data_IF_405921393877
#
_entry.id   IF_405921393877
#
_cell.length_a   1.000
_cell.length_b   1.000
_cell.length_c   1.000
_cell.angle_alpha   90.00
_cell.angle_beta   90.00
_cell.angle_gamma   90.00
#
_symmetry.space_group_name_H-M   'P 1'
#
loop_
_entity.id
_entity.type
_entity.pdbx_description
1 polymer ?
2 non-polymer ?
#
# COMPACT_ATOMS: atom_id res chain seq x y z
N UNK A 30 -14.68 -12.41 18.08
CA UNK A 30 -14.42 -12.77 19.51
C UNK A 30 -13.11 -13.55 19.68
N UNK A 31 -12.37 -13.72 18.60
CA UNK A 31 -11.13 -14.50 18.65
C UNK A 31 -9.85 -13.66 18.47
N UNK A 32 -9.71 -12.67 19.37
CA UNK A 32 -8.41 -12.05 19.60
C UNK A 32 -7.51 -13.08 20.26
N UNK A 33 -8.14 -14.01 20.98
CA UNK A 33 -7.45 -15.08 21.66
C UNK A 33 -6.48 -15.82 20.75
N UNK A 34 -7.03 -16.57 19.80
CA UNK A 34 -6.20 -17.33 18.85
C UNK A 34 -5.04 -16.52 18.27
N UNK A 35 -5.26 -15.23 18.01
CA UNK A 35 -4.19 -14.39 17.50
C UNK A 35 -3.08 -14.21 18.54
N UNK A 36 -3.46 -13.75 19.73
CA UNK A 36 -2.49 -13.54 20.80
C UNK A 36 -1.70 -14.82 21.05
N UNK A 37 -2.42 -15.90 21.35
CA UNK A 37 -1.84 -17.25 21.40
C UNK A 37 -0.80 -17.49 20.32
N UNK A 38 -1.17 -17.21 19.06
CA UNK A 38 -0.29 -17.44 17.93
C UNK A 38 0.83 -16.39 17.84
N UNK A 39 0.47 -15.12 17.98
CA UNK A 39 1.44 -14.05 17.70
C UNK A 39 2.52 -13.99 18.76
N UNK A 40 2.10 -14.11 20.01
CA UNK A 40 2.97 -13.93 21.16
C UNK A 40 4.05 -15.00 21.23
N UNK A 41 3.72 -16.21 20.80
CA UNK A 41 4.70 -17.29 20.69
C UNK A 41 5.51 -17.19 19.39
N UNK A 42 4.82 -17.06 18.26
CA UNK A 42 5.45 -17.09 16.92
C UNK A 42 6.85 -16.47 16.90
N UNK A 43 7.82 -17.30 16.53
CA UNK A 43 9.23 -16.93 16.63
C UNK A 43 9.80 -16.32 15.35
N UNK A 44 8.95 -16.12 14.35
CA UNK A 44 9.41 -15.56 13.08
C UNK A 44 9.27 -14.04 13.04
N UNK A 45 8.69 -13.47 14.10
CA UNK A 45 8.53 -12.02 14.24
C UNK A 45 9.75 -11.44 14.94
N UNK A 46 10.53 -10.61 14.25
CA UNK A 46 11.68 -10.09 15.00
C UNK A 46 11.24 -9.41 16.27
N UNK A 47 12.13 -9.35 17.25
CA UNK A 47 11.75 -8.99 18.63
C UNK A 47 11.51 -7.49 18.80
N UNK A 48 12.10 -6.68 17.92
CA UNK A 48 11.91 -5.26 18.01
C UNK A 48 10.54 -4.86 17.46
N UNK A 49 9.78 -5.83 16.97
CA UNK A 49 8.45 -5.58 16.45
C UNK A 49 7.40 -5.89 17.51
N UNK A 50 7.69 -6.88 18.35
CA UNK A 50 6.78 -7.30 19.41
C UNK A 50 6.35 -6.11 20.26
N UNK A 51 7.25 -5.14 20.43
CA UNK A 51 6.97 -3.98 21.25
C UNK A 51 5.88 -3.05 20.68
N UNK A 52 5.28 -3.45 19.56
CA UNK A 52 4.19 -2.65 18.99
C UNK A 52 2.86 -3.35 19.17
N UNK A 53 2.81 -4.24 20.15
CA UNK A 53 1.64 -5.08 20.35
C UNK A 53 1.40 -5.24 21.84
N UNK A 54 0.16 -5.06 22.27
CA UNK A 54 -0.14 -5.34 23.67
C UNK A 54 0.53 -6.64 24.10
N UNK A 55 1.25 -6.61 25.22
CA UNK A 55 1.82 -7.83 25.81
C UNK A 55 0.73 -8.81 26.27
N UNK A 56 0.95 -10.10 25.98
CA UNK A 56 -0.01 -11.15 26.32
C UNK A 56 0.52 -11.95 27.50
N UNK A 57 -0.40 -12.59 28.26
CA UNK A 57 0.00 -13.32 29.47
C UNK A 57 -0.92 -14.56 29.73
N UNK A 58 -1.83 -14.82 28.78
CA UNK A 58 -2.62 -16.05 28.81
C UNK A 58 -4.09 -15.86 29.14
N UNK A 59 -4.72 -16.96 29.62
CA UNK A 59 -6.17 -17.00 29.79
C UNK A 59 -6.60 -18.27 30.53
N UNK A 70 -12.43 -13.56 29.56
CA UNK A 70 -11.45 -14.15 30.53
C UNK A 70 -10.00 -13.93 30.09
N UNK A 71 -9.77 -12.87 29.33
CA UNK A 71 -8.45 -12.64 28.74
C UNK A 71 -7.64 -11.66 29.56
N UNK A 72 -6.31 -11.85 29.57
CA UNK A 72 -5.41 -11.07 30.44
C UNK A 72 -4.32 -10.34 29.66
N UNK A 73 -4.49 -9.00 29.50
CA UNK A 73 -3.55 -8.19 28.67
C UNK A 73 -3.05 -6.92 29.36
N UNK A 74 -1.70 -6.78 29.42
CA UNK A 74 -1.09 -5.50 29.80
C UNK A 74 -1.87 -4.33 29.19
N UNK A 75 -2.41 -3.46 30.06
CA UNK A 75 -2.97 -2.19 29.59
C UNK A 75 -1.88 -1.19 29.32
N UNK A 76 -1.92 -0.61 28.13
CA UNK A 76 -0.86 0.30 27.69
C UNK A 76 -0.85 1.59 28.52
N UNK A 77 -2.04 2.16 28.76
CA UNK A 77 -2.16 3.50 29.35
C UNK A 77 -1.75 3.57 30.83
N UNK A 78 -1.50 2.39 31.41
CA UNK A 78 -1.07 2.30 32.79
C UNK A 78 0.12 3.20 33.09
N UNK A 79 1.03 3.31 32.12
CA UNK A 79 2.29 4.04 32.34
C UNK A 79 2.15 5.55 32.13
N UNK A 80 0.93 6.03 31.92
CA UNK A 80 0.75 7.44 31.57
C UNK A 80 -0.08 8.18 32.59
N UNK A 81 0.42 9.34 32.98
CA UNK A 81 -0.25 10.15 34.00
C UNK A 81 -1.36 10.97 33.37
N UNK A 82 -0.96 11.83 32.40
CA UNK A 82 -1.90 12.60 31.64
C UNK A 82 -1.63 12.39 30.17
N UNK A 83 -2.29 11.40 29.58
CA UNK A 83 -2.03 11.06 28.19
C UNK A 83 -3.08 11.60 27.25
N UNK A 84 -2.64 12.22 26.16
CA UNK A 84 -3.48 12.39 24.98
C UNK A 84 -3.35 11.13 24.15
N UNK A 85 -4.46 10.67 23.59
CA UNK A 85 -4.48 9.41 22.82
C UNK A 85 -5.31 9.53 21.52
N UNK A 86 -4.89 8.80 20.47
CA UNK A 86 -5.65 8.78 19.19
C UNK A 86 -5.66 7.43 18.52
N UNK A 87 -6.82 7.03 18.00
CA UNK A 87 -6.94 5.74 17.37
C UNK A 87 -7.39 5.82 15.90
N UNK A 88 -6.51 5.35 15.02
CA UNK A 88 -6.71 5.43 13.57
C UNK A 88 -6.95 4.07 12.96
N UNK A 89 -7.99 3.99 12.13
CA UNK A 89 -8.34 2.77 11.41
C UNK A 89 -7.49 2.65 10.15
N UNK A 90 -6.54 1.73 10.18
CA UNK A 90 -5.64 1.52 9.05
C UNK A 90 -6.27 0.66 8.00
N UNK A 91 -6.22 1.14 6.76
CA UNK A 91 -6.64 0.33 5.64
C UNK A 91 -7.31 1.10 4.53
N UNK A 92 -6.75 0.98 3.32
CA UNK A 92 -7.33 1.49 2.07
C UNK A 92 -8.79 1.03 1.89
N UNK A 93 -9.11 -0.16 2.41
CA UNK A 93 -10.48 -0.59 2.62
C UNK A 93 -10.59 -1.19 4.01
N UNK A 94 -11.81 -1.40 4.47
CA UNK A 94 -12.02 -1.95 5.81
C UNK A 94 -12.32 -3.45 5.78
N UNK A 95 -13.07 -3.87 4.77
CA UNK A 95 -13.50 -5.27 4.66
C UNK A 95 -12.36 -6.14 4.16
N UNK A 96 -12.70 -7.39 3.83
CA UNK A 96 -11.75 -8.35 3.29
C UNK A 96 -12.50 -9.49 2.58
N UNK A 97 -11.85 -10.10 1.57
CA UNK A 97 -12.52 -11.07 0.68
C UNK A 97 -13.12 -12.29 1.40
N UNK A 98 -12.45 -12.76 2.46
CA UNK A 98 -12.88 -13.97 3.17
C UNK A 98 -14.04 -13.71 4.13
N UNK A 99 -14.33 -12.44 4.40
CA UNK A 99 -15.47 -12.07 5.24
C UNK A 99 -16.80 -12.52 4.63
N UNK A 100 -17.84 -12.55 5.44
CA UNK A 100 -19.18 -12.89 4.95
C UNK A 100 -19.71 -11.78 4.06
N UNK A 101 -20.85 -12.05 3.40
CA UNK A 101 -21.47 -11.08 2.50
C UNK A 101 -22.10 -9.92 3.29
N UNK A 102 -22.84 -10.26 4.35
CA UNK A 102 -23.41 -9.25 5.24
C UNK A 102 -22.35 -8.28 5.74
N UNK A 103 -21.17 -8.81 6.06
CA UNK A 103 -20.10 -8.03 6.67
C UNK A 103 -19.32 -7.19 5.66
N UNK A 104 -19.30 -7.62 4.40
CA UNK A 104 -18.63 -6.85 3.34
C UNK A 104 -19.43 -5.63 2.92
N UNK A 105 -20.73 -5.82 2.66
CA UNK A 105 -21.62 -4.72 2.29
C UNK A 105 -21.70 -3.69 3.40
N UNK A 106 -21.69 -4.18 4.64
CA UNK A 106 -21.66 -3.32 5.83
C UNK A 106 -20.50 -2.33 5.76
N UNK A 107 -19.27 -2.85 5.73
CA UNK A 107 -18.07 -2.02 5.71
C UNK A 107 -17.95 -1.17 4.44
N UNK A 108 -18.38 -1.71 3.30
CA UNK A 108 -18.28 -1.02 2.02
C UNK A 108 -19.00 0.32 2.07
N UNK A 109 -20.20 0.32 2.65
CA UNK A 109 -20.93 1.57 2.85
C UNK A 109 -20.20 2.46 3.87
N UNK A 110 -19.86 1.87 5.03
CA UNK A 110 -19.11 2.58 6.08
C UNK A 110 -17.86 3.30 5.56
N UNK A 111 -17.20 2.72 4.57
CA UNK A 111 -15.97 3.30 4.04
C UNK A 111 -16.25 4.51 3.16
N UNK A 112 -17.37 4.45 2.43
CA UNK A 112 -17.69 5.47 1.44
C UNK A 112 -17.91 6.83 2.10
N UNK A 113 -17.12 7.82 1.66
CA UNK A 113 -17.28 9.19 2.11
C UNK A 113 -16.34 9.55 3.24
N UNK A 114 -15.28 8.77 3.41
CA UNK A 114 -14.33 9.01 4.48
C UNK A 114 -12.92 8.85 3.94
N UNK A 115 -11.95 9.39 4.66
CA UNK A 115 -10.57 9.40 4.20
C UNK A 115 -10.02 7.99 4.05
N UNK A 116 -10.81 7.00 4.47
CA UNK A 116 -10.45 5.61 4.29
C UNK A 116 -10.15 5.32 2.82
N UNK A 117 -11.06 5.72 1.95
CA UNK A 117 -10.89 5.52 0.52
C UNK A 117 -9.89 6.52 -0.07
N UNK A 118 -10.10 7.80 0.23
CA UNK A 118 -9.24 8.87 -0.26
C UNK A 118 -7.79 8.65 0.18
N UNK A 119 -7.59 8.50 1.47
CA UNK A 119 -6.23 8.28 1.98
C UNK A 119 -6.10 6.87 2.52
N UNK A 120 -4.93 6.54 3.06
CA UNK A 120 -4.76 5.18 3.57
C UNK A 120 -5.67 4.71 4.74
N UNK A 121 -6.40 5.63 5.37
CA UNK A 121 -6.74 5.48 6.77
C UNK A 121 -7.91 6.36 7.24
N UNK A 122 -8.15 6.38 8.56
CA UNK A 122 -9.34 7.02 9.13
C UNK A 122 -9.22 7.30 10.65
N UNK A 123 -9.04 8.56 11.01
CA UNK A 123 -9.03 8.93 12.43
C UNK A 123 -10.39 8.62 13.06
N UNK A 124 -10.40 7.72 14.04
CA UNK A 124 -11.63 7.15 14.59
C UNK A 124 -12.01 7.85 15.86
N UNK A 125 -11.01 8.47 16.47
CA UNK A 125 -11.21 9.16 17.71
C UNK A 125 -9.89 9.56 18.27
N UNK A 126 -9.93 10.58 19.12
CA UNK A 126 -8.79 11.00 19.90
C UNK A 126 -9.30 11.69 21.12
N UNK A 127 -8.41 11.91 22.09
CA UNK A 127 -8.68 12.69 23.29
C UNK A 127 -7.41 13.46 23.67
N UNK A 128 -7.54 14.76 23.91
CA UNK A 128 -6.39 15.64 23.97
C UNK A 128 -6.46 16.60 25.17
N UNK A 129 -5.32 17.06 25.65
CA UNK A 129 -5.28 17.81 26.92
C UNK A 129 -4.80 19.27 26.76
N UNK A 130 -5.75 20.19 26.58
CA UNK A 130 -5.43 21.61 26.44
C UNK A 130 -4.70 22.15 27.68
N UNK A 131 -3.44 22.54 27.50
CA UNK A 131 -2.60 22.96 28.63
C UNK A 131 -2.98 24.34 29.17
N UNK A 132 -3.67 25.14 28.36
CA UNK A 132 -4.10 26.46 28.82
C UNK A 132 -5.33 26.37 29.72
N UNK A 133 -6.24 25.45 29.41
CA UNK A 133 -7.46 25.29 30.18
C UNK A 133 -7.42 24.06 31.08
N UNK A 134 -6.22 23.50 31.28
CA UNK A 134 -6.04 22.30 32.10
C UNK A 134 -7.22 21.34 32.03
N UNK A 135 -7.47 20.78 30.84
CA UNK A 135 -8.69 20.04 30.61
C UNK A 135 -8.60 19.12 29.39
N UNK A 136 -8.98 17.86 29.56
CA UNK A 136 -9.12 16.94 28.42
C UNK A 136 -10.42 17.22 27.69
N UNK A 137 -10.36 17.15 26.36
CA UNK A 137 -11.57 17.07 25.56
C UNK A 137 -11.43 15.98 24.49
N UNK A 138 -12.54 15.61 23.89
CA UNK A 138 -12.61 14.42 23.07
C UNK A 138 -13.90 14.44 22.30
N UNK A 139 -13.80 14.63 20.97
CA UNK A 139 -14.99 14.83 20.17
C UNK A 139 -15.69 13.51 19.89
N UNK A 140 -17.02 13.55 19.80
CA UNK A 140 -17.83 12.40 19.44
C UNK A 140 -17.22 11.63 18.27
N UNK A 141 -17.43 10.31 18.25
CA UNK A 141 -16.82 9.44 17.26
C UNK A 141 -17.46 9.57 15.86
N UNK A 142 -18.80 9.66 15.80
CA UNK A 142 -19.52 9.88 14.54
C UNK A 142 -18.96 11.09 13.79
N UNK A 143 -18.80 12.20 14.48
CA UNK A 143 -18.36 13.46 13.88
C UNK A 143 -17.09 13.31 13.04
N UNK A 144 -16.14 12.52 13.53
CA UNK A 144 -14.87 12.31 12.83
C UNK A 144 -15.03 11.46 11.52
N UNK A 145 -16.14 10.75 11.41
CA UNK A 145 -16.46 9.99 10.18
C UNK A 145 -16.65 10.93 8.99
N UNK A 146 -16.94 12.20 9.27
CA UNK A 146 -17.17 13.19 8.22
C UNK A 146 -15.91 13.90 7.74
N UNK A 147 -14.78 13.64 8.38
CA UNK A 147 -13.55 14.33 8.04
C UNK A 147 -13.10 14.07 6.59
N UNK A 148 -12.69 15.14 5.91
CA UNK A 148 -12.08 15.02 4.59
C UNK A 148 -10.57 15.17 4.73
N UNK A 149 -9.85 15.18 3.61
CA UNK A 149 -8.39 15.11 3.67
C UNK A 149 -7.81 16.27 4.48
N UNK A 150 -8.35 17.47 4.29
CA UNK A 150 -7.86 18.64 5.03
C UNK A 150 -8.22 18.52 6.48
N UNK A 151 -9.45 18.10 6.75
CA UNK A 151 -9.87 17.77 8.09
C UNK A 151 -8.85 16.91 8.82
N UNK A 152 -8.44 15.82 8.17
CA UNK A 152 -7.55 14.83 8.78
C UNK A 152 -6.17 15.42 9.06
N UNK A 153 -5.70 16.24 8.14
CA UNK A 153 -4.39 16.82 8.26
C UNK A 153 -4.41 17.81 9.40
N UNK A 154 -5.55 18.46 9.60
CA UNK A 154 -5.73 19.40 10.69
C UNK A 154 -5.82 18.67 12.02
N UNK A 155 -6.68 17.66 12.07
CA UNK A 155 -6.82 16.86 13.26
C UNK A 155 -5.49 16.32 13.72
N UNK A 156 -4.72 15.77 12.79
CA UNK A 156 -3.43 15.18 13.10
C UNK A 156 -2.47 16.21 13.64
N UNK A 157 -2.81 17.47 13.44
CA UNK A 157 -1.98 18.55 13.93
C UNK A 157 -2.51 19.07 15.26
N UNK A 158 -3.83 19.07 15.39
CA UNK A 158 -4.46 19.33 16.66
C UNK A 158 -3.86 18.38 17.68
N UNK A 159 -3.79 17.11 17.31
CA UNK A 159 -3.36 16.04 18.20
C UNK A 159 -2.02 16.34 18.89
N UNK A 160 -1.24 17.27 18.32
CA UNK A 160 0.05 17.63 18.89
C UNK A 160 0.17 19.11 19.22
N UNK A 161 -0.95 19.71 19.63
CA UNK A 161 -0.94 21.11 20.05
C UNK A 161 -1.28 21.26 21.54
N UNK A 162 -1.03 22.44 22.09
CA UNK A 162 -1.47 22.76 23.45
C UNK A 162 -2.81 23.48 23.42
N UNK A 163 -3.26 23.85 22.22
CA UNK A 163 -4.48 24.63 22.04
C UNK A 163 -5.64 23.80 21.50
N UNK A 164 -6.80 23.96 22.11
CA UNK A 164 -8.03 23.50 21.49
C UNK A 164 -9.22 24.28 22.01
N UNK A 165 -9.31 25.53 21.54
CA UNK A 165 -10.23 26.52 22.10
C UNK A 165 -10.83 27.39 20.99
N UNK A 172 -5.74 27.84 14.20
CA UNK A 172 -4.43 28.17 14.79
C UNK A 172 -3.98 27.09 15.81
N UNK A 173 -2.99 26.28 15.44
CA UNK A 173 -2.55 25.17 16.29
C UNK A 173 -1.05 25.18 16.51
N UNK A 174 -0.61 24.85 17.71
CA UNK A 174 0.83 24.85 18.04
C UNK A 174 1.53 23.51 17.72
N UNK A 175 2.61 23.22 18.45
CA UNK A 175 3.32 21.96 18.28
C UNK A 175 3.99 21.39 19.53
N UNK A 176 3.62 20.15 19.84
CA UNK A 176 4.51 19.17 20.45
C UNK A 176 4.96 18.23 19.32
N UNK A 177 4.75 18.68 18.07
CA UNK A 177 5.02 17.89 16.88
C UNK A 177 6.45 17.40 16.85
N UNK A 178 7.38 18.29 17.17
CA UNK A 178 8.77 17.92 17.18
C UNK A 178 9.16 16.84 18.24
N UNK A 179 8.36 16.66 19.27
CA UNK A 179 8.72 15.69 20.33
C UNK A 179 7.79 14.47 20.41
N UNK A 180 6.60 14.58 19.84
CA UNK A 180 5.76 13.41 19.70
C UNK A 180 6.04 12.71 18.38
N UNK A 181 5.93 13.45 17.27
CA UNK A 181 6.04 12.87 15.95
C UNK A 181 7.51 12.68 15.59
N UNK A 182 8.27 13.76 15.72
CA UNK A 182 9.66 13.79 15.28
C UNK A 182 10.54 13.15 16.31
N UNK A 183 11.85 13.33 16.19
CA UNK A 183 12.78 12.78 17.16
C UNK A 183 13.10 11.31 16.92
N UNK A 184 14.25 10.87 17.45
CA UNK A 184 14.81 9.59 17.04
C UNK A 184 14.09 8.38 17.62
N UNK A 185 13.18 8.61 18.56
CA UNK A 185 12.34 7.54 19.10
C UNK A 185 10.87 7.87 18.93
N UNK A 186 10.59 8.95 18.23
CA UNK A 186 9.23 9.43 18.09
C UNK A 186 8.32 8.51 17.30
N UNK A 187 7.13 8.99 17.01
CA UNK A 187 6.17 8.21 16.30
C UNK A 187 6.64 7.94 14.86
N UNK A 188 7.34 8.89 14.27
CA UNK A 188 7.75 8.72 12.87
C UNK A 188 8.67 7.51 12.76
N UNK A 189 9.74 7.53 13.55
CA UNK A 189 10.66 6.41 13.61
C UNK A 189 9.89 5.11 13.84
N UNK A 190 8.98 5.13 14.80
CA UNK A 190 8.21 3.95 15.14
C UNK A 190 7.36 3.50 13.94
N UNK A 191 6.63 4.43 13.35
CA UNK A 191 5.79 4.09 12.19
C UNK A 191 6.63 3.50 11.06
N UNK A 192 7.84 4.04 10.90
CA UNK A 192 8.76 3.57 9.89
C UNK A 192 9.20 2.13 10.11
N UNK A 193 9.60 1.80 11.33
CA UNK A 193 9.94 0.42 11.67
C UNK A 193 8.83 -0.56 11.29
N UNK A 194 7.59 -0.20 11.59
CA UNK A 194 6.45 -1.02 11.22
C UNK A 194 6.32 -1.15 9.70
N UNK A 195 6.57 -0.05 8.99
CA UNK A 195 6.47 -0.08 7.54
C UNK A 195 7.43 -1.11 6.98
N UNK A 196 8.71 -0.95 7.29
CA UNK A 196 9.69 -1.93 6.89
C UNK A 196 9.10 -3.30 7.09
N UNK A 197 8.73 -3.60 8.33
CA UNK A 197 8.22 -4.92 8.62
C UNK A 197 7.10 -5.31 7.65
N UNK A 198 6.17 -4.40 7.43
CA UNK A 198 4.99 -4.73 6.63
C UNK A 198 5.32 -4.93 5.16
N UNK A 199 6.50 -4.47 4.75
CA UNK A 199 6.99 -4.71 3.41
C UNK A 199 7.24 -6.19 3.19
N UNK A 200 7.82 -6.85 4.19
CA UNK A 200 8.15 -8.27 4.08
C UNK A 200 7.13 -9.25 4.71
N UNK A 201 6.75 -9.02 5.97
CA UNK A 201 6.01 -10.06 6.70
C UNK A 201 4.79 -10.55 5.94
N UNK A 202 4.67 -11.87 5.80
CA UNK A 202 3.47 -12.48 5.21
C UNK A 202 2.77 -13.42 6.18
N UNK A 203 2.97 -13.22 7.47
CA UNK A 203 2.41 -14.12 8.48
C UNK A 203 0.95 -13.80 8.76
N UNK A 204 0.65 -12.53 8.97
CA UNK A 204 -0.72 -12.15 9.31
C UNK A 204 -1.23 -11.07 8.37
N UNK A 205 -2.54 -11.13 8.09
CA UNK A 205 -3.25 -10.02 7.47
C UNK A 205 -4.10 -9.35 8.53
N UNK A 206 -3.79 -8.09 8.81
CA UNK A 206 -4.44 -7.38 9.90
C UNK A 206 -5.77 -6.73 9.48
N UNK A 207 -6.75 -7.56 9.13
CA UNK A 207 -8.04 -7.05 8.66
C UNK A 207 -8.71 -6.15 9.66
N UNK A 208 -9.08 -4.95 9.22
CA UNK A 208 -10.04 -4.13 9.97
C UNK A 208 -9.55 -3.79 11.38
N UNK A 209 -8.51 -2.98 11.44
CA UNK A 209 -7.59 -3.00 12.55
C UNK A 209 -6.93 -1.60 12.70
N UNK A 210 -6.74 -1.14 13.94
CA UNK A 210 -6.40 0.28 14.18
C UNK A 210 -4.98 0.48 14.70
N UNK A 211 -4.41 1.63 14.41
CA UNK A 211 -3.20 2.05 15.08
C UNK A 211 -3.55 2.98 16.22
N UNK A 212 -2.82 2.85 17.33
CA UNK A 212 -3.02 3.70 18.48
C UNK A 212 -1.77 4.50 18.79
N UNK A 213 -1.91 5.83 18.82
CA UNK A 213 -0.84 6.71 19.29
C UNK A 213 -1.17 7.22 20.69
N UNK A 214 -0.13 7.44 21.49
CA UNK A 214 -0.31 8.04 22.81
C UNK A 214 0.95 8.74 23.27
N UNK A 215 0.80 9.70 24.18
CA UNK A 215 1.96 10.37 24.76
C UNK A 215 1.69 11.09 26.09
N UNK A 216 2.76 11.57 26.72
CA UNK A 216 2.69 12.11 28.08
C UNK A 216 2.62 13.63 28.05
N UNK A 217 1.57 14.18 28.66
CA UNK A 217 1.48 15.64 28.81
C UNK A 217 2.24 16.20 30.02
N UNK A 218 2.40 15.38 31.06
CA UNK A 218 3.03 15.86 32.30
C UNK A 218 4.22 16.83 32.08
N UNK A 219 4.00 18.09 32.49
CA UNK A 219 4.87 19.20 32.08
C UNK A 219 5.17 19.12 30.59
N UNK A 227 10.34 13.61 29.22
CA UNK A 227 9.86 13.96 27.85
C UNK A 227 8.44 13.39 27.59
N UNK A 228 8.02 13.41 26.32
CA UNK A 228 6.64 13.06 25.96
C UNK A 228 6.41 11.55 25.84
N UNK A 229 7.50 10.79 25.79
CA UNK A 229 7.44 9.33 25.79
C UNK A 229 6.35 8.78 24.83
N UNK A 230 6.39 9.20 23.55
CA UNK A 230 5.38 8.83 22.55
C UNK A 230 5.42 7.36 22.21
N UNK A 231 4.28 6.75 21.93
CA UNK A 231 4.26 5.33 21.59
C UNK A 231 3.19 4.89 20.62
N UNK A 232 3.57 3.93 19.76
CA UNK A 232 2.69 3.37 18.75
C UNK A 232 2.33 1.93 19.09
N UNK A 233 1.10 1.54 18.75
CA UNK A 233 0.65 0.16 18.96
C UNK A 233 -0.53 -0.16 18.05
N UNK A 234 -0.71 -1.45 17.77
CA UNK A 234 -1.81 -1.90 16.97
C UNK A 234 -2.81 -2.54 17.89
N UNK A 235 -4.09 -2.37 17.58
CA UNK A 235 -5.14 -2.93 18.41
C UNK A 235 -6.24 -3.58 17.57
N UNK A 236 -7.23 -4.15 18.24
CA UNK A 236 -8.33 -4.87 17.57
C UNK A 236 -7.84 -5.96 16.67
N UNK A 237 -7.82 -7.18 17.17
CA UNK A 237 -7.38 -8.31 16.37
C UNK A 237 -8.50 -9.33 16.17
N UNK A 238 -9.74 -8.87 16.16
CA UNK A 238 -10.88 -9.77 15.95
C UNK A 238 -10.84 -10.46 14.59
N UNK A 239 -10.29 -9.79 13.59
CA UNK A 239 -10.41 -10.24 12.21
C UNK A 239 -9.09 -10.61 11.59
N UNK A 240 -8.03 -10.66 12.37
CA UNK A 240 -6.75 -11.09 11.81
C UNK A 240 -6.88 -12.44 11.09
N UNK A 241 -6.09 -12.63 10.04
CA UNK A 241 -5.99 -13.91 9.36
C UNK A 241 -4.57 -14.23 8.93
N UNK A 242 -4.34 -15.50 8.61
CA UNK A 242 -3.05 -15.93 8.10
C UNK A 242 -2.81 -15.35 6.73
N UNK A 243 -1.91 -14.39 6.67
CA UNK A 243 -1.43 -13.89 5.40
C UNK A 243 -0.73 -15.04 4.74
N UNK A 244 -1.40 -15.67 3.78
CA UNK A 244 -0.89 -16.91 3.25
C UNK A 244 0.24 -16.71 2.29
N UNK A 245 1.31 -16.10 2.78
CA UNK A 245 2.45 -15.80 1.95
C UNK A 245 2.22 -14.59 1.04
N UNK A 246 1.29 -13.74 1.47
CA UNK A 246 0.98 -12.50 0.77
C UNK A 246 1.07 -11.36 1.77
N UNK A 247 1.88 -10.35 1.51
CA UNK A 247 2.02 -9.23 2.44
C UNK A 247 0.66 -8.61 2.75
N UNK A 248 0.58 -7.81 3.83
CA UNK A 248 -0.65 -7.07 4.13
C UNK A 248 -0.65 -5.74 3.39
N UNK A 249 -0.83 -5.82 2.06
CA UNK A 249 -0.68 -4.64 1.17
C UNK A 249 -1.71 -3.56 1.53
N UNK A 250 -2.93 -3.99 1.82
CA UNK A 250 -3.95 -3.09 2.28
C UNK A 250 -3.51 -2.24 3.47
N UNK A 251 -3.04 -2.88 4.52
CA UNK A 251 -2.43 -2.18 5.63
C UNK A 251 -1.24 -1.33 5.19
N UNK A 252 -0.34 -1.91 4.39
CA UNK A 252 0.93 -1.24 4.07
C UNK A 252 0.66 0.06 3.35
N UNK A 253 -0.36 0.03 2.48
CA UNK A 253 -0.78 1.21 1.75
C UNK A 253 -1.18 2.30 2.72
N UNK A 254 -2.19 1.98 3.54
CA UNK A 254 -2.64 2.89 4.60
C UNK A 254 -1.48 3.47 5.40
N UNK A 255 -0.62 2.59 5.91
CA UNK A 255 0.46 3.02 6.77
C UNK A 255 1.32 4.03 6.04
N UNK A 256 1.49 3.83 4.75
CA UNK A 256 2.39 4.68 3.98
C UNK A 256 1.81 6.08 3.78
N UNK A 257 0.52 6.15 3.45
CA UNK A 257 -0.18 7.41 3.42
C UNK A 257 -0.08 8.07 4.82
N UNK A 258 -0.49 7.34 5.84
CA UNK A 258 -0.36 7.88 7.16
C UNK A 258 1.04 8.43 7.39
N UNK A 259 2.08 7.65 7.05
CA UNK A 259 3.45 8.11 7.35
C UNK A 259 3.73 9.44 6.66
N UNK A 260 3.09 9.65 5.51
CA UNK A 260 3.35 10.85 4.73
C UNK A 260 2.73 12.09 5.34
N UNK A 261 1.48 11.94 5.84
CA UNK A 261 0.78 13.06 6.52
C UNK A 261 1.61 13.59 7.67
N UNK A 262 2.11 12.67 8.46
CA UNK A 262 2.91 13.00 9.60
C UNK A 262 4.26 13.58 9.20
N UNK A 263 4.75 13.18 8.04
CA UNK A 263 6.03 13.72 7.58
C UNK A 263 5.88 15.15 7.08
N UNK A 264 4.78 15.42 6.36
CA UNK A 264 4.37 16.77 6.00
C UNK A 264 4.49 17.67 7.21
N UNK A 265 3.80 17.25 8.27
CA UNK A 265 3.66 18.05 9.47
C UNK A 265 5.01 18.45 10.11
N UNK A 266 6.09 17.72 9.84
CA UNK A 266 7.39 18.11 10.41
C UNK A 266 8.22 19.05 9.52
N UNK B 30 -9.94 8.78 -23.28
CA UNK B 30 -9.14 9.24 -24.46
C UNK B 30 -8.21 10.40 -24.09
N UNK B 31 -8.25 10.79 -22.82
CA UNK B 31 -7.43 11.90 -22.36
C UNK B 31 -6.15 11.44 -21.66
N UNK B 32 -5.49 10.45 -22.27
CA UNK B 32 -4.09 10.20 -22.01
C UNK B 32 -3.31 11.45 -22.35
N UNK B 33 -3.88 12.28 -23.20
CA UNK B 33 -3.19 13.44 -23.72
C UNK B 33 -2.85 14.41 -22.60
N UNK B 34 -3.84 14.72 -21.76
CA UNK B 34 -3.64 15.70 -20.71
C UNK B 34 -2.60 15.22 -19.75
N UNK B 35 -2.57 13.91 -19.52
CA UNK B 35 -1.51 13.31 -18.72
C UNK B 35 -0.13 13.54 -19.30
N UNK B 36 0.09 13.09 -20.54
CA UNK B 36 1.38 13.25 -21.18
C UNK B 36 1.78 14.72 -21.29
N UNK B 37 0.81 15.57 -21.65
CA UNK B 37 1.01 17.02 -21.68
C UNK B 37 1.55 17.50 -20.34
N UNK B 38 0.87 17.11 -19.26
CA UNK B 38 1.25 17.52 -17.93
C UNK B 38 2.52 16.85 -17.47
N UNK B 39 2.61 15.53 -17.66
CA UNK B 39 3.66 14.71 -17.03
C UNK B 39 5.03 14.86 -17.67
N UNK B 40 5.08 14.79 -18.99
CA UNK B 40 6.34 14.76 -19.71
C UNK B 40 7.15 16.03 -19.52
N UNK B 41 6.46 17.16 -19.37
CA UNK B 41 7.13 18.44 -19.17
C UNK B 41 7.37 18.75 -17.69
N UNK B 42 6.70 18.01 -16.81
CA UNK B 42 6.74 18.23 -15.37
C UNK B 42 8.13 18.01 -14.79
N UNK B 43 8.76 19.10 -14.40
CA UNK B 43 10.17 19.11 -14.04
C UNK B 43 10.34 18.84 -12.54
N UNK B 44 9.24 18.49 -11.89
CA UNK B 44 9.25 18.25 -10.48
C UNK B 44 9.44 16.78 -10.25
N UNK B 45 9.01 15.98 -11.21
CA UNK B 45 9.34 14.57 -11.27
C UNK B 45 10.82 14.42 -11.62
N UNK B 46 11.60 13.72 -10.77
CA UNK B 46 13.04 13.57 -11.02
C UNK B 46 13.32 12.75 -12.29
N UNK B 47 14.51 12.91 -12.85
CA UNK B 47 14.75 12.34 -14.18
C UNK B 47 14.84 10.82 -14.21
N UNK B 48 15.33 10.22 -13.13
CA UNK B 48 15.51 8.79 -13.10
C UNK B 48 14.18 8.06 -13.02
N UNK B 49 13.10 8.79 -12.76
CA UNK B 49 11.75 8.23 -12.70
C UNK B 49 11.05 8.46 -14.02
N UNK B 50 11.48 9.51 -14.73
CA UNK B 50 10.93 9.81 -16.05
C UNK B 50 11.17 8.65 -16.99
N UNK B 51 12.28 7.96 -16.75
CA UNK B 51 12.72 6.89 -17.63
C UNK B 51 11.81 5.64 -17.58
N UNK B 52 10.81 5.65 -16.71
CA UNK B 52 9.91 4.50 -16.62
C UNK B 52 8.69 4.75 -17.48
N UNK B 53 8.66 5.91 -18.12
CA UNK B 53 7.48 6.33 -18.85
C UNK B 53 7.75 6.45 -20.35
N UNK B 54 6.73 6.14 -21.17
CA UNK B 54 6.93 6.28 -22.61
C UNK B 54 7.34 7.72 -22.93
N UNK B 55 8.36 7.89 -23.79
CA UNK B 55 8.74 9.23 -24.23
C UNK B 55 7.65 9.84 -25.11
N UNK B 56 7.29 11.09 -24.79
CA UNK B 56 6.18 11.78 -25.47
C UNK B 56 6.69 12.84 -26.45
N UNK B 57 6.27 12.76 -27.70
CA UNK B 57 6.77 13.70 -28.68
C UNK B 57 5.74 14.75 -29.08
N UNK B 58 4.53 14.64 -28.55
CA UNK B 58 3.54 15.68 -28.72
C UNK B 58 2.31 15.19 -29.42
N UNK B 59 1.55 16.12 -30.00
CA UNK B 59 0.31 15.77 -30.66
C UNK B 59 -0.08 16.84 -31.68
N UNK B 70 -4.25 11.23 -33.04
CA UNK B 70 -3.02 11.94 -33.50
C UNK B 70 -1.97 12.13 -32.38
N UNK B 71 -1.60 11.05 -31.70
CA UNK B 71 -0.66 11.14 -30.56
C UNK B 71 0.68 10.44 -30.82
N UNK B 72 1.78 11.10 -30.47
CA UNK B 72 3.10 10.64 -30.90
C UNK B 72 3.97 10.11 -29.78
N UNK B 73 4.03 8.78 -29.67
CA UNK B 73 4.76 8.11 -28.57
C UNK B 73 5.88 7.17 -29.02
N UNK B 74 7.01 7.21 -28.32
CA UNK B 74 8.04 6.17 -28.41
C UNK B 74 7.44 4.77 -28.28
N UNK B 75 7.79 3.89 -29.23
CA UNK B 75 7.58 2.47 -29.01
C UNK B 75 8.68 1.89 -28.15
N UNK B 76 8.28 1.23 -27.08
CA UNK B 76 9.22 0.72 -26.10
C UNK B 76 9.95 -0.51 -26.62
N UNK B 77 9.21 -1.38 -27.31
CA UNK B 77 9.76 -2.66 -27.73
C UNK B 77 10.68 -2.53 -28.94
N UNK B 78 10.92 -1.29 -29.37
CA UNK B 78 11.64 -1.04 -30.62
C UNK B 78 13.09 -1.51 -30.57
N UNK B 79 13.71 -1.44 -29.40
CA UNK B 79 15.09 -1.89 -29.25
C UNK B 79 15.22 -3.41 -29.05
N UNK B 80 14.11 -4.14 -29.03
CA UNK B 80 14.17 -5.57 -28.71
C UNK B 80 14.02 -6.41 -29.93
N UNK B 81 14.71 -7.55 -29.95
CA UNK B 81 14.76 -8.43 -31.13
C UNK B 81 13.78 -9.58 -30.97
N UNK B 82 13.98 -10.38 -29.94
CA UNK B 82 13.01 -11.38 -29.53
C UNK B 82 12.66 -11.15 -28.06
N UNK B 83 11.63 -10.31 -27.81
CA UNK B 83 11.33 -9.93 -26.42
C UNK B 83 10.19 -10.76 -25.84
N UNK B 84 10.40 -11.28 -24.63
CA UNK B 84 9.29 -11.71 -23.79
C UNK B 84 8.74 -10.47 -23.08
N UNK B 85 7.42 -10.37 -23.01
CA UNK B 85 6.75 -9.19 -22.45
C UNK B 85 5.55 -9.57 -21.57
N UNK B 86 5.43 -8.95 -20.40
CA UNK B 86 4.24 -9.17 -19.55
C UNK B 86 3.64 -7.88 -19.00
N UNK B 87 2.30 -7.81 -19.00
CA UNK B 87 1.62 -6.62 -18.46
C UNK B 87 0.70 -6.87 -17.25
N UNK B 88 1.01 -6.17 -16.15
CA UNK B 88 0.37 -6.39 -14.85
C UNK B 88 -0.48 -5.20 -14.47
N UNK B 89 -1.73 -5.44 -14.10
CA UNK B 89 -2.58 -4.35 -13.63
C UNK B 89 -2.36 -4.07 -12.14
N UNK B 90 -1.72 -2.93 -11.88
CA UNK B 90 -1.41 -2.50 -10.54
C UNK B 90 -2.59 -1.84 -9.84
N UNK B 91 -2.92 -2.32 -8.64
CA UNK B 91 -3.90 -1.64 -7.83
C UNK B 91 -4.72 -2.58 -7.00
N UNK B 92 -4.79 -2.26 -5.70
CA UNK B 92 -5.53 -3.04 -4.72
C UNK B 92 -7.02 -3.02 -5.03
N UNK B 93 -7.45 -1.96 -5.72
CA UNK B 93 -8.72 -1.93 -6.43
C UNK B 93 -8.50 -1.24 -7.78
N UNK B 94 -9.34 -1.56 -8.75
CA UNK B 94 -9.23 -1.00 -10.11
C UNK B 94 -9.93 0.35 -10.22
N UNK B 95 -11.02 0.50 -9.46
CA UNK B 95 -11.83 1.72 -9.49
C UNK B 95 -11.21 2.84 -8.67
N UNK B 96 -11.87 3.99 -8.69
CA UNK B 96 -11.49 5.11 -7.84
C UNK B 96 -12.73 5.90 -7.48
N UNK B 97 -12.73 6.52 -6.29
CA UNK B 97 -13.97 7.16 -5.80
C UNK B 97 -14.57 8.14 -6.81
N UNK B 98 -13.71 8.82 -7.57
CA UNK B 98 -14.14 9.92 -8.43
C UNK B 98 -14.77 9.48 -9.76
N UNK B 99 -14.66 8.20 -10.09
CA UNK B 99 -15.31 7.65 -11.28
C UNK B 99 -16.82 7.77 -11.18
N UNK B 100 -17.49 7.73 -12.34
CA UNK B 100 -18.96 7.69 -12.37
C UNK B 100 -19.48 6.41 -11.70
N UNK B 101 -20.74 6.39 -11.33
CA UNK B 101 -21.32 5.24 -10.63
C UNK B 101 -21.23 3.96 -11.48
N UNK B 102 -21.51 4.09 -12.77
CA UNK B 102 -21.49 2.95 -13.69
C UNK B 102 -20.12 2.29 -13.80
N UNK B 103 -19.07 3.11 -13.76
CA UNK B 103 -17.71 2.61 -13.92
C UNK B 103 -17.09 2.09 -12.61
N UNK B 104 -17.70 2.47 -11.48
CA UNK B 104 -17.29 1.95 -10.17
C UNK B 104 -17.80 0.52 -9.98
N UNK B 105 -19.09 0.31 -10.26
CA UNK B 105 -19.69 -1.01 -10.12
C UNK B 105 -19.13 -1.98 -11.17
N UNK B 106 -18.72 -1.43 -12.32
CA UNK B 106 -18.08 -2.22 -13.37
C UNK B 106 -16.77 -2.83 -12.87
N UNK B 107 -15.83 -1.96 -12.48
CA UNK B 107 -14.53 -2.40 -11.94
C UNK B 107 -14.67 -3.33 -10.74
N UNK B 108 -15.69 -3.08 -9.92
CA UNK B 108 -15.88 -3.84 -8.70
C UNK B 108 -16.07 -5.33 -9.00
N UNK B 109 -16.94 -5.66 -9.95
CA UNK B 109 -17.20 -7.06 -10.28
C UNK B 109 -16.05 -7.70 -11.07
N UNK B 110 -15.34 -6.88 -11.84
CA UNK B 110 -14.12 -7.33 -12.52
C UNK B 110 -13.07 -7.79 -11.52
N UNK B 111 -12.84 -6.98 -10.49
CA UNK B 111 -11.85 -7.30 -9.48
C UNK B 111 -12.18 -8.58 -8.72
N UNK B 112 -13.45 -8.73 -8.34
CA UNK B 112 -13.91 -9.91 -7.60
C UNK B 112 -13.48 -11.22 -8.27
N UNK B 113 -12.69 -12.02 -7.55
CA UNK B 113 -12.29 -13.34 -8.03
C UNK B 113 -10.97 -13.34 -8.78
N UNK B 114 -10.29 -12.20 -8.80
CA UNK B 114 -8.94 -12.13 -9.35
C UNK B 114 -7.96 -11.94 -8.22
N UNK B 115 -6.68 -11.86 -8.54
CA UNK B 115 -5.70 -11.65 -7.51
C UNK B 115 -5.63 -10.18 -7.20
N UNK B 116 -6.53 -9.40 -7.78
CA UNK B 116 -6.53 -7.94 -7.60
C UNK B 116 -6.84 -7.62 -6.16
N UNK B 117 -7.85 -8.30 -5.63
CA UNK B 117 -8.19 -8.19 -4.22
C UNK B 117 -7.16 -8.90 -3.37
N UNK B 118 -7.03 -10.21 -3.55
CA UNK B 118 -6.13 -11.03 -2.74
C UNK B 118 -4.68 -10.50 -2.68
N UNK B 119 -4.15 -10.11 -3.81
CA UNK B 119 -2.82 -9.50 -3.80
C UNK B 119 -2.95 -8.10 -4.33
N UNK B 120 -1.86 -7.39 -4.46
CA UNK B 120 -1.97 -6.01 -4.89
C UNK B 120 -2.17 -5.76 -6.38
N UNK B 121 -2.47 -6.79 -7.15
CA UNK B 121 -2.25 -6.70 -8.58
C UNK B 121 -2.88 -7.84 -9.36
N UNK B 122 -2.65 -7.85 -10.67
CA UNK B 122 -3.31 -8.80 -11.57
C UNK B 122 -2.51 -9.00 -12.86
N UNK B 123 -2.19 -10.25 -13.18
CA UNK B 123 -1.50 -10.54 -14.42
C UNK B 123 -2.52 -10.63 -15.54
N UNK B 124 -2.45 -9.71 -16.49
CA UNK B 124 -3.56 -9.56 -17.43
C UNK B 124 -3.19 -10.10 -18.80
N UNK B 125 -1.88 -10.22 -19.02
CA UNK B 125 -1.35 -10.88 -20.20
C UNK B 125 0.16 -10.95 -20.17
N UNK B 126 0.70 -12.02 -20.73
CA UNK B 126 2.11 -12.05 -21.13
C UNK B 126 2.27 -12.69 -22.50
N UNK B 127 3.50 -12.61 -23.02
CA UNK B 127 3.92 -13.35 -24.23
C UNK B 127 5.39 -13.73 -24.10
N UNK B 128 5.70 -15.01 -24.32
CA UNK B 128 7.00 -15.55 -23.92
C UNK B 128 7.65 -16.47 -24.96
N UNK B 129 8.98 -16.43 -25.02
CA UNK B 129 9.72 -17.20 -26.02
C UNK B 129 10.36 -18.47 -25.46
N UNK B 130 9.91 -19.63 -25.96
CA UNK B 130 10.47 -20.92 -25.56
C UNK B 130 11.72 -21.21 -26.38
N UNK B 131 12.85 -21.36 -25.71
CA UNK B 131 14.12 -21.54 -26.43
C UNK B 131 14.26 -22.95 -27.00
N UNK B 132 13.61 -23.91 -26.37
CA UNK B 132 13.69 -25.31 -26.80
C UNK B 132 12.87 -25.57 -28.07
N UNK B 133 11.90 -24.70 -28.36
CA UNK B 133 10.99 -24.90 -29.49
C UNK B 133 11.08 -23.77 -30.51
N UNK B 134 11.89 -22.76 -30.19
CA UNK B 134 12.03 -21.58 -31.04
C UNK B 134 10.68 -21.01 -31.45
N UNK B 135 9.94 -20.49 -30.47
CA UNK B 135 8.59 -20.01 -30.72
C UNK B 135 8.05 -19.11 -29.60
N UNK B 136 7.21 -18.15 -29.99
CA UNK B 136 6.50 -17.34 -29.02
C UNK B 136 5.14 -17.95 -28.75
N UNK B 137 4.74 -17.97 -27.48
CA UNK B 137 3.36 -18.31 -27.16
C UNK B 137 2.77 -17.31 -26.16
N UNK B 138 1.46 -17.30 -26.10
CA UNK B 138 0.72 -16.19 -25.53
C UNK B 138 -0.71 -16.60 -25.33
N UNK B 139 -1.11 -16.78 -24.05
CA UNK B 139 -2.41 -17.33 -23.74
C UNK B 139 -3.50 -16.28 -23.93
N UNK B 140 -4.72 -16.73 -24.23
CA UNK B 140 -5.86 -15.83 -24.25
C UNK B 140 -5.94 -15.08 -22.94
N UNK B 141 -6.30 -13.81 -23.00
CA UNK B 141 -6.26 -12.97 -21.84
C UNK B 141 -7.41 -13.27 -20.88
N UNK B 142 -8.61 -13.54 -21.42
CA UNK B 142 -9.72 -13.98 -20.60
C UNK B 142 -9.28 -15.01 -19.57
N UNK B 143 -8.49 -15.99 -20.04
CA UNK B 143 -8.09 -17.13 -19.22
C UNK B 143 -7.29 -16.72 -17.99
N UNK B 144 -6.50 -15.66 -18.12
CA UNK B 144 -5.65 -15.19 -17.03
C UNK B 144 -6.43 -14.51 -15.89
N UNK B 145 -7.68 -14.15 -16.16
CA UNK B 145 -8.55 -13.58 -15.15
C UNK B 145 -8.78 -14.56 -14.00
N UNK B 146 -8.72 -15.86 -14.30
CA UNK B 146 -9.06 -16.90 -13.33
C UNK B 146 -7.91 -17.35 -12.43
N UNK B 147 -6.72 -16.80 -12.64
CA UNK B 147 -5.56 -17.16 -11.83
C UNK B 147 -5.79 -16.91 -10.34
N UNK B 148 -5.34 -17.82 -9.49
CA UNK B 148 -5.28 -17.56 -8.03
C UNK B 148 -3.84 -17.29 -7.58
N UNK B 149 -3.62 -17.21 -6.26
CA UNK B 149 -2.33 -16.74 -5.74
C UNK B 149 -1.18 -17.65 -6.15
N UNK B 150 -1.44 -18.95 -6.20
CA UNK B 150 -0.42 -19.88 -6.66
C UNK B 150 -0.28 -19.75 -8.17
N UNK B 151 -1.41 -19.75 -8.85
CA UNK B 151 -1.45 -19.45 -10.28
C UNK B 151 -0.55 -18.27 -10.63
N UNK B 152 -0.64 -17.20 -9.85
CA UNK B 152 0.10 -16.00 -10.17
C UNK B 152 1.59 -16.15 -9.92
N UNK B 153 1.93 -16.93 -8.90
CA UNK B 153 3.33 -17.13 -8.57
C UNK B 153 3.99 -18.01 -9.63
N UNK B 154 3.26 -19.02 -10.08
CA UNK B 154 3.74 -19.92 -11.10
C UNK B 154 4.00 -19.16 -12.37
N UNK B 155 3.00 -18.41 -12.81
CA UNK B 155 3.10 -17.65 -14.04
C UNK B 155 4.24 -16.65 -13.99
N UNK B 156 4.47 -16.04 -12.84
CA UNK B 156 5.54 -15.08 -12.73
C UNK B 156 6.88 -15.76 -12.88
N UNK B 157 6.88 -17.08 -12.79
CA UNK B 157 8.10 -17.86 -12.91
C UNK B 157 8.28 -18.37 -14.33
N UNK B 158 7.19 -18.90 -14.90
CA UNK B 158 7.11 -19.16 -16.33
C UNK B 158 7.68 -17.99 -17.14
N UNK B 159 7.34 -16.77 -16.74
CA UNK B 159 7.80 -15.58 -17.43
C UNK B 159 9.32 -15.55 -17.60
N UNK B 160 10.03 -16.20 -16.67
CA UNK B 160 11.49 -16.21 -16.71
C UNK B 160 12.05 -17.62 -16.86
N UNK B 161 11.30 -18.49 -17.51
CA UNK B 161 11.75 -19.84 -17.79
C UNK B 161 11.97 -20.03 -19.30
N UNK B 162 12.76 -21.02 -19.68
CA UNK B 162 12.95 -21.34 -21.09
C UNK B 162 11.97 -22.43 -21.51
N UNK B 163 11.35 -23.09 -20.54
CA UNK B 163 10.36 -24.14 -20.81
C UNK B 163 9.02 -23.57 -21.23
N UNK B 164 8.14 -24.45 -21.75
CA UNK B 164 6.71 -24.15 -21.85
C UNK B 164 5.95 -25.18 -22.71
N UNK B 172 7.39 -27.94 -13.72
CA UNK B 172 8.82 -27.72 -13.94
C UNK B 172 9.11 -26.42 -14.70
N UNK B 173 9.72 -25.44 -14.03
CA UNK B 173 10.04 -24.16 -14.67
C UNK B 173 11.47 -23.73 -14.34
N UNK B 174 12.28 -23.54 -15.37
CA UNK B 174 13.66 -23.13 -15.18
C UNK B 174 13.82 -21.66 -14.71
N UNK B 175 14.97 -21.05 -15.05
CA UNK B 175 15.21 -19.65 -14.68
C UNK B 175 16.16 -18.85 -15.61
N UNK B 176 15.65 -17.69 -16.01
CA UNK B 176 16.48 -16.54 -16.34
C UNK B 176 16.28 -15.55 -15.19
N UNK B 177 15.63 -16.05 -14.12
CA UNK B 177 15.24 -15.24 -12.98
C UNK B 177 16.39 -14.42 -12.45
N UNK B 178 17.55 -15.02 -12.35
CA UNK B 178 18.71 -14.33 -11.88
C UNK B 178 19.16 -13.16 -12.78
N UNK B 179 18.78 -13.18 -14.06
CA UNK B 179 19.25 -12.13 -14.99
C UNK B 179 18.15 -11.15 -15.40
N UNK B 180 16.91 -11.60 -15.30
CA UNK B 180 15.78 -10.70 -15.52
C UNK B 180 15.39 -9.99 -14.21
N UNK B 181 14.85 -10.75 -13.25
CA UNK B 181 14.45 -10.21 -11.94
C UNK B 181 15.62 -9.74 -11.07
N UNK B 182 16.64 -10.57 -10.94
CA UNK B 182 17.76 -10.28 -10.06
C UNK B 182 18.76 -9.33 -10.68
N UNK B 183 19.91 -9.20 -10.06
CA UNK B 183 20.99 -8.41 -10.60
C UNK B 183 20.88 -6.97 -10.22
N UNK B 184 21.98 -6.23 -10.37
CA UNK B 184 22.03 -4.85 -9.91
C UNK B 184 21.27 -3.90 -10.82
N UNK B 185 20.94 -4.34 -12.04
CA UNK B 185 20.17 -3.50 -12.95
C UNK B 185 18.86 -4.16 -13.38
N UNK B 186 18.49 -5.26 -12.75
CA UNK B 186 17.29 -6.01 -13.11
C UNK B 186 15.96 -5.43 -12.62
N UNK B 187 14.91 -6.22 -12.76
CA UNK B 187 13.56 -5.77 -12.50
C UNK B 187 13.32 -5.40 -11.03
N UNK B 188 13.86 -6.21 -10.12
CA UNK B 188 13.62 -5.98 -8.71
C UNK B 188 14.18 -4.63 -8.31
N UNK B 189 15.37 -4.31 -8.80
CA UNK B 189 15.95 -3.02 -8.49
C UNK B 189 15.12 -1.90 -9.05
N UNK B 190 14.60 -2.10 -10.26
CA UNK B 190 13.86 -1.06 -10.94
C UNK B 190 12.55 -0.81 -10.22
N UNK B 191 11.86 -1.90 -9.87
CA UNK B 191 10.64 -1.84 -9.14
C UNK B 191 10.86 -1.12 -7.79
N UNK B 192 12.05 -1.29 -7.23
CA UNK B 192 12.33 -0.71 -5.95
C UNK B 192 12.47 0.78 -6.11
N UNK B 193 13.16 1.18 -7.17
CA UNK B 193 13.34 2.58 -7.48
C UNK B 193 12.01 3.26 -7.66
N UNK B 194 11.11 2.58 -8.36
CA UNK B 194 9.74 3.03 -8.47
C UNK B 194 9.11 3.17 -7.09
N UNK B 195 9.13 2.08 -6.32
CA UNK B 195 8.54 2.10 -5.00
C UNK B 195 8.98 3.34 -4.20
N UNK B 196 10.29 3.56 -4.13
CA UNK B 196 10.77 4.71 -3.38
C UNK B 196 9.99 5.93 -3.79
N UNK B 197 9.91 6.18 -5.09
CA UNK B 197 9.19 7.35 -5.59
C UNK B 197 7.74 7.37 -5.08
N UNK B 198 7.02 6.25 -5.21
CA UNK B 198 5.62 6.24 -4.88
C UNK B 198 5.37 6.47 -3.39
N UNK B 199 6.42 6.39 -2.59
CA UNK B 199 6.33 6.60 -1.16
C UNK B 199 6.22 8.08 -0.87
N UNK B 200 6.62 8.91 -1.83
CA UNK B 200 6.74 10.34 -1.59
C UNK B 200 5.89 11.19 -2.54
N UNK B 201 5.93 10.86 -3.84
CA UNK B 201 5.21 11.64 -4.85
C UNK B 201 3.74 11.76 -4.51
N UNK B 202 3.23 13.00 -4.51
CA UNK B 202 1.77 13.26 -4.45
C UNK B 202 1.25 14.06 -5.63
N UNK B 203 1.95 14.02 -6.75
CA UNK B 203 1.50 14.69 -7.95
C UNK B 203 0.36 13.93 -8.62
N UNK B 204 0.57 12.64 -8.90
CA UNK B 204 -0.42 11.87 -9.68
C UNK B 204 -0.97 10.64 -8.96
N UNK B 205 -2.24 10.31 -9.24
CA UNK B 205 -2.82 9.02 -8.84
C UNK B 205 -3.08 8.15 -10.06
N UNK B 206 -2.27 7.12 -10.21
CA UNK B 206 -2.37 6.22 -11.34
C UNK B 206 -3.46 5.16 -11.20
N UNK B 207 -4.71 5.54 -11.43
CA UNK B 207 -5.79 4.57 -11.40
C UNK B 207 -5.79 3.64 -12.61
N UNK B 208 -6.30 2.41 -12.42
CA UNK B 208 -6.59 1.51 -13.54
C UNK B 208 -5.44 1.40 -14.50
N UNK B 209 -4.28 1.04 -14.00
CA UNK B 209 -3.06 1.33 -14.72
C UNK B 209 -2.04 0.20 -14.51
N UNK B 210 -1.16 -0.02 -15.49
CA UNK B 210 -0.46 -1.32 -15.60
C UNK B 210 1.04 -1.18 -15.67
N UNK B 211 1.75 -2.08 -15.01
CA UNK B 211 3.19 -2.18 -15.19
C UNK B 211 3.50 -3.11 -16.36
N UNK B 212 4.59 -2.81 -17.05
CA UNK B 212 5.02 -3.63 -18.18
C UNK B 212 6.44 -4.11 -18.00
N UNK B 213 6.62 -5.42 -18.02
CA UNK B 213 7.96 -6.00 -17.93
C UNK B 213 8.40 -6.57 -19.27
N UNK B 214 9.64 -6.34 -19.65
CA UNK B 214 10.16 -6.87 -20.91
C UNK B 214 11.65 -7.17 -20.84
N UNK B 215 12.08 -8.23 -21.53
CA UNK B 215 13.51 -8.48 -21.65
C UNK B 215 13.86 -9.14 -22.95
N UNK B 216 15.16 -9.24 -23.24
CA UNK B 216 15.65 -9.81 -24.49
C UNK B 216 15.89 -11.32 -24.38
N UNK B 217 15.54 -12.07 -25.41
CA UNK B 217 15.94 -13.48 -25.47
C UNK B 217 17.19 -13.73 -26.32
N UNK B 218 17.33 -12.99 -27.42
CA UNK B 218 18.47 -13.11 -28.34
C UNK B 218 19.82 -13.30 -27.63
N UNK B 219 20.36 -14.51 -27.69
CA UNK B 219 21.72 -14.77 -27.19
C UNK B 219 22.67 -15.27 -28.31
N UNK B 227 23.27 -8.84 -22.93
CA UNK B 227 22.56 -9.36 -21.73
C UNK B 227 21.04 -9.47 -21.95
N UNK B 228 20.30 -9.75 -20.88
CA UNK B 228 18.84 -9.85 -20.95
C UNK B 228 18.20 -8.48 -21.12
N UNK B 229 18.93 -7.46 -20.67
CA UNK B 229 18.50 -6.08 -20.81
C UNK B 229 17.03 -5.92 -20.38
N UNK B 230 16.70 -6.34 -19.15
CA UNK B 230 15.33 -6.29 -18.66
C UNK B 230 14.88 -4.86 -18.34
N UNK B 231 13.59 -4.58 -18.55
CA UNK B 231 13.04 -3.27 -18.21
C UNK B 231 11.61 -3.23 -17.75
N UNK B 232 11.33 -2.20 -16.96
CA UNK B 232 10.00 -1.92 -16.42
C UNK B 232 9.48 -0.61 -17.03
N UNK B 233 8.19 -0.58 -17.31
CA UNK B 233 7.53 0.66 -17.70
C UNK B 233 6.11 0.73 -17.14
N UNK B 234 5.58 1.95 -17.03
CA UNK B 234 4.17 2.15 -16.71
C UNK B 234 3.38 2.56 -17.95
N UNK B 235 2.15 2.11 -18.08
CA UNK B 235 1.37 2.38 -19.27
C UNK B 235 -0.09 2.59 -18.91
N UNK B 236 -0.91 3.00 -19.88
CA UNK B 236 -2.35 3.23 -19.65
C UNK B 236 -2.63 4.36 -18.70
N UNK B 237 -2.73 5.56 -19.22
CA UNK B 237 -3.00 6.70 -18.38
C UNK B 237 -4.37 7.31 -18.64
N UNK B 238 -5.29 6.52 -19.15
CA UNK B 238 -6.63 7.02 -19.40
C UNK B 238 -7.25 7.62 -18.13
N UNK B 239 -6.80 7.16 -16.97
CA UNK B 239 -7.49 7.43 -15.72
C UNK B 239 -6.65 8.10 -14.64
N UNK B 240 -5.48 8.59 -15.00
CA UNK B 240 -4.63 9.25 -14.02
C UNK B 240 -5.27 10.55 -13.55
N UNK B 241 -5.15 10.84 -12.25
CA UNK B 241 -5.73 12.04 -11.66
C UNK B 241 -4.72 12.76 -10.78
N UNK B 242 -4.92 14.07 -10.58
CA UNK B 242 -4.06 14.80 -9.65
C UNK B 242 -4.24 14.23 -8.26
N UNK B 243 -3.19 13.65 -7.73
CA UNK B 243 -3.23 13.18 -6.35
C UNK B 243 -2.97 14.39 -5.51
N UNK B 244 -4.02 14.91 -4.89
CA UNK B 244 -3.95 16.26 -4.38
C UNK B 244 -3.26 16.26 -3.05
N UNK B 245 -1.93 16.24 -3.09
CA UNK B 245 -1.11 16.05 -1.89
C UNK B 245 -1.39 14.77 -1.09
N UNK B 246 -1.75 13.68 -1.77
CA UNK B 246 -1.95 12.38 -1.11
C UNK B 246 -1.30 11.27 -1.95
N UNK B 247 -0.38 10.51 -1.36
CA UNK B 247 0.37 9.52 -2.12
C UNK B 247 -0.59 8.51 -2.74
N UNK B 248 -0.14 7.86 -3.83
CA UNK B 248 -0.96 6.92 -4.57
C UNK B 248 -0.93 5.59 -3.86
N UNK B 249 -1.62 5.51 -2.74
CA UNK B 249 -1.38 4.41 -1.83
C UNK B 249 -1.89 3.12 -2.45
N UNK B 250 -2.96 3.25 -3.23
CA UNK B 250 -3.52 2.09 -3.86
C UNK B 250 -2.51 1.40 -4.79
N UNK B 251 -1.74 2.19 -5.53
CA UNK B 251 -0.66 1.66 -6.35
C UNK B 251 0.44 1.16 -5.43
N UNK B 252 0.86 2.00 -4.50
CA UNK B 252 1.99 1.66 -3.62
C UNK B 252 1.72 0.35 -2.91
N UNK B 253 0.46 0.13 -2.54
CA UNK B 253 0.07 -1.13 -1.97
C UNK B 253 0.47 -2.24 -2.89
N UNK B 254 -0.14 -2.26 -4.06
CA UNK B 254 0.07 -3.32 -5.05
C UNK B 254 1.52 -3.48 -5.44
N UNK B 255 2.23 -2.37 -5.61
CA UNK B 255 3.61 -2.42 -6.05
C UNK B 255 4.40 -3.27 -5.07
N UNK B 256 4.17 -3.02 -3.79
CA UNK B 256 4.90 -3.68 -2.72
C UNK B 256 4.61 -5.17 -2.69
N UNK B 257 3.34 -5.53 -2.82
CA UNK B 257 2.96 -6.91 -2.92
C UNK B 257 3.74 -7.54 -4.07
N UNK B 258 3.66 -6.90 -5.24
CA UNK B 258 4.30 -7.44 -6.42
C UNK B 258 5.78 -7.60 -6.14
N UNK B 259 6.37 -6.60 -5.51
CA UNK B 259 7.78 -6.68 -5.23
C UNK B 259 8.10 -7.93 -4.42
N UNK B 260 7.27 -8.23 -3.42
CA UNK B 260 7.47 -9.41 -2.61
C UNK B 260 7.41 -10.72 -3.39
N UNK B 261 6.48 -10.81 -4.35
CA UNK B 261 6.36 -11.99 -5.20
C UNK B 261 7.66 -12.24 -5.97
N UNK B 262 8.24 -11.16 -6.49
CA UNK B 262 9.46 -11.26 -7.26
C UNK B 262 10.58 -11.72 -6.34
N UNK B 263 10.57 -11.21 -5.12
CA UNK B 263 11.68 -11.46 -4.22
C UNK B 263 11.67 -12.87 -3.70
N UNK B 264 10.47 -13.45 -3.59
CA UNK B 264 10.35 -14.85 -3.20
C UNK B 264 11.13 -15.69 -4.16
N UNK B 265 10.95 -15.39 -5.44
CA UNK B 265 11.44 -16.21 -6.51
C UNK B 265 12.98 -16.17 -6.60
N UNK B 266 13.59 -15.07 -6.22
CA UNK B 266 15.05 -14.95 -6.28
C UNK B 266 15.77 -15.71 -5.18
#
# INVERSE_FOLDING_TARGET
>A
GSHMKDGKPGPLVDDKGRFFKPLQGDSRGEIEVKFYESFSSNTEVPEHIHRYFPVYHGTQAVEGSDGAAMMVLENLLAEYTKPSVMDVKMGSRTWYPDASEEYIQKCLKKDTGTTTVSSGFRISGFEVYDHKESSFWKPERKLLRGLDVDGARLTLRKFVSSNSLSDTGSKPDSAFASSVYGGSHGILTQLLELKTWFENQTLYHFNSCSILMVYENESILKGNDDDARPQVKLVDFAHVLDGNGVIDHNFLGGLCSFINFIREILQSPDESADS
>B
GSHMKDGKPGPLVDDKGRFFKPLQGDSRGEIEVKFYESFSSNTEVPEHIHRYFPVYHGTQAVEGSDGAAMMVLENLLAEYTKPSVMDVKMGSRTWYPDASEEYIQKCLKKDTGTTTVSSGFRISGFEVYDHKESSFWKPERKLLRGLDVDGARLTLRKFVSSNSLSDTGSKPDSAFASSVYGGSHGILTQLLELKTWFENQTLYHFNSCSILMVYENESILKGNDDDARPQVKLVDFAHVLDGNGVIDHNFLGGLCSFINFIREILQSPDESADS
#
